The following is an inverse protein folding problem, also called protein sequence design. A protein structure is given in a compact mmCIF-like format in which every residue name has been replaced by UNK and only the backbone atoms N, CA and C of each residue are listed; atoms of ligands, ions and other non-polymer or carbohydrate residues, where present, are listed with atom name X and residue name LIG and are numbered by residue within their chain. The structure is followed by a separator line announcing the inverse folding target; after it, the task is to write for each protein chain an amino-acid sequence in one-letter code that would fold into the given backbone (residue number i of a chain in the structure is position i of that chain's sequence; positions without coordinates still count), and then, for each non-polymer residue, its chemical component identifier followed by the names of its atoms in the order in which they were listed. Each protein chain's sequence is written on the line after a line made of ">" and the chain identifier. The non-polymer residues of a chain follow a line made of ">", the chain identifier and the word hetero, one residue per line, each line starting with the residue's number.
data_IF_265699352064
#
_entry.id   IF_265699352064
#
_cell.length_a   1.000
_cell.length_b   1.000
_cell.length_c   1.000
_cell.angle_alpha   90.00
_cell.angle_beta   90.00
_cell.angle_gamma   90.00
#
_symmetry.space_group_name_H-M   'P 1'
#
loop_
_entity.id
_entity.type
_entity.pdbx_description
1 polymer ?
#
# COMPACT_ATOMS: atom_id res chain seq x y z
N UNK A 1 -6.35 -32.18 26.01
CA UNK A 1 -5.10 -32.64 26.26
C UNK A 1 -4.22 -31.12 26.62
N UNK A 2 -3.91 -31.08 28.05
CA UNK A 2 -3.13 -29.74 28.53
C UNK A 2 -1.49 -30.23 28.58
N UNK A 3 -0.95 -29.61 27.83
CA UNK A 3 0.48 -29.92 27.71
C UNK A 3 1.10 -29.28 28.99
N UNK A 4 2.01 -29.61 30.21
CA UNK A 4 2.52 -28.62 31.11
C UNK A 4 3.98 -28.03 30.81
N UNK A 5 4.37 -27.06 31.61
CA UNK A 5 5.27 -26.04 31.01
C UNK A 5 6.81 -27.15 31.20
N UNK A 6 6.84 -28.08 31.23
CA UNK A 6 8.03 -29.16 31.47
C UNK A 6 8.26 -29.85 30.02
N UNK A 7 6.81 -29.82 29.27
CA UNK A 7 7.19 -30.49 27.92
C UNK A 7 7.75 -29.85 26.62
N UNK A 8 8.00 -28.43 26.63
CA UNK A 8 8.15 -27.25 25.97
C UNK A 8 9.86 -26.89 26.39
N UNK A 9 10.48 -27.59 27.35
CA UNK A 9 11.57 -27.54 27.19
C UNK A 9 12.58 -29.08 26.40
N UNK A 10 12.46 -29.71 25.48
CA UNK A 10 13.41 -30.60 25.44
C UNK A 10 13.13 -30.85 23.59
N UNK A 11 12.57 -29.85 22.89
CA UNK A 11 12.76 -29.88 21.43
C UNK A 11 13.63 -28.59 20.68
N UNK A 12 14.79 -28.18 21.48
CA UNK A 12 15.83 -27.55 20.90
C UNK A 12 17.16 -28.49 21.51
N UNK A 13 17.61 -29.28 20.69
CA UNK A 13 19.31 -29.55 20.23
C UNK A 13 18.85 -30.85 19.19
N UNK A 14 19.13 -30.38 17.86
CA UNK A 14 19.06 -31.62 17.13
C UNK A 14 19.23 -31.16 15.49
N UNK A 15 20.34 -31.40 15.24
CA UNK A 15 20.06 -30.92 12.92
C UNK A 15 20.55 -29.41 12.53
N UNK A 16 22.04 -29.27 12.92
CA UNK A 16 22.59 -28.13 11.44
C UNK A 16 22.56 -28.80 10.15
N UNK A 17 21.69 -29.16 10.03
CA UNK A 17 21.37 -29.42 8.50
C UNK A 17 21.84 -27.87 7.34
N UNK A 18 23.03 -27.57 7.03
CA UNK A 18 23.33 -26.52 5.48
C UNK A 18 22.55 -26.97 4.76
N UNK A 19 21.31 -26.04 4.50
CA UNK A 19 20.22 -26.00 3.03
C UNK A 19 21.24 -24.55 2.49
N UNK A 20 21.89 -25.29 1.42
CA UNK A 20 22.01 -24.37 0.64
C UNK A 20 21.10 -23.53 0.10
N UNK A 21 21.07 -21.99 0.47
CA UNK A 21 20.10 -21.52 -0.07
C UNK A 21 20.65 -20.99 -1.87
N UNK A 22 19.68 -22.02 -2.60
CA UNK A 22 20.06 -21.34 -4.14
C UNK A 22 19.55 -20.36 -4.10
N UNK A 23 20.09 -19.55 -5.19
CA UNK A 23 19.70 -18.12 -5.24
C UNK A 23 18.64 -17.95 -5.68
N UNK A 24 17.72 -16.86 -5.92
CA UNK A 24 16.19 -17.09 -6.32
C UNK A 24 16.42 -16.98 -8.18
N UNK A 25 16.16 -17.50 -8.67
CA UNK A 25 16.03 -17.61 -9.79
C UNK A 25 15.27 -16.37 -10.48
N UNK A 26 15.29 -15.17 -10.94
CA UNK A 26 14.56 -14.00 -11.49
C UNK A 26 13.74 -14.27 -12.46
N UNK A 27 12.79 -13.63 -11.92
CA UNK A 27 11.32 -13.52 -13.08
C UNK A 27 10.76 -12.47 -12.31
N UNK A 28 11.93 -11.54 -11.88
CA UNK A 28 10.92 -10.34 -11.44
C UNK A 28 11.58 -9.27 -12.34
N UNK A 29 10.89 -8.49 -13.29
CA UNK A 29 11.78 -7.26 -14.00
C UNK A 29 12.69 -6.41 -12.75
N UNK A 30 13.86 -5.97 -13.27
CA UNK A 30 14.86 -5.25 -12.56
C UNK A 30 14.27 -4.16 -12.37
N UNK A 31 14.26 -3.89 -10.85
CA UNK A 31 13.78 -2.77 -10.20
C UNK A 31 15.45 -1.93 -10.41
N UNK A 32 14.94 -0.54 -11.25
CA UNK A 32 16.16 0.09 -11.39
C UNK A 32 16.55 1.20 -10.02
N UNK A 33 17.67 0.46 -8.98
CA UNK A 33 17.95 0.75 -7.68
C UNK A 33 18.13 2.03 -7.67
N UNK A 34 18.50 2.85 -8.92
CA UNK A 34 19.06 4.22 -8.87
C UNK A 34 18.22 5.35 -8.92
N UNK A 35 16.77 4.81 -9.40
CA UNK A 35 16.11 6.01 -9.32
C UNK A 35 15.05 5.88 -7.87
N UNK A 36 15.10 4.66 -7.43
CA UNK A 36 14.26 4.97 -6.17
C UNK A 36 15.44 6.08 -5.06
N UNK A 37 16.67 6.12 -5.43
CA UNK A 37 17.54 7.14 -4.58
C UNK A 37 17.12 8.28 -4.35
N UNK A 38 16.49 8.84 -4.88
CA UNK A 38 15.80 10.28 -4.73
C UNK A 38 15.38 10.68 -3.32
N UNK A 39 14.46 9.92 -2.72
CA UNK A 39 13.29 10.10 -1.53
C UNK A 39 13.75 8.72 -0.64
N UNK A 40 15.10 8.32 -0.57
CA UNK A 40 15.87 7.53 0.04
C UNK A 40 16.90 8.24 1.14
N UNK A 41 16.43 8.69 2.65
CA UNK A 41 16.86 9.06 3.32
C UNK A 41 17.55 8.35 4.47
N UNK A 42 18.80 8.36 4.84
CA UNK A 42 19.97 7.79 5.82
C UNK A 42 19.07 5.86 5.50
N UNK A 43 18.80 5.39 4.50
CA UNK A 43 18.74 3.82 4.11
C UNK A 43 16.56 3.65 3.95
N UNK A 44 16.23 4.97 4.78
CA UNK A 44 14.88 4.86 4.77
C UNK A 44 14.10 5.33 3.34
N UNK A 45 13.34 4.33 2.42
CA UNK A 45 11.96 5.08 1.56
C UNK A 45 11.04 5.66 2.01
N UNK A 46 10.87 6.97 1.33
CA UNK A 46 9.65 7.83 1.48
C UNK A 46 9.18 7.89 0.53
N UNK A 47 7.99 7.55 0.25
CA UNK A 47 6.92 7.24 -0.53
C UNK A 47 6.00 8.54 -0.72
N UNK A 48 4.97 8.48 -1.66
CA UNK A 48 3.18 9.40 -0.99
C UNK A 48 2.26 7.62 -1.80
N UNK A 49 1.27 7.55 -1.44
CA UNK A 49 -0.12 7.46 -2.66
C UNK A 49 -0.57 8.58 -3.37
N UNK A 50 -1.01 7.94 -4.86
CA UNK A 50 -1.49 9.21 -5.33
C UNK A 50 -2.70 9.35 -4.66
N UNK A 51 -3.54 8.80 -3.84
CA UNK A 51 -4.88 9.25 -2.90
C UNK A 51 -4.57 10.73 -2.47
N UNK A 52 -3.11 11.24 -2.00
CA UNK A 52 -2.98 11.95 -1.60
C UNK A 52 -3.19 13.87 -2.42
N UNK A 53 -3.01 13.21 -3.61
CA UNK A 53 -3.47 14.05 -4.37
C UNK A 53 -4.94 13.92 -5.41
N UNK A 54 -6.03 13.44 -4.52
CA UNK A 54 -6.93 12.94 -5.20
C UNK A 54 -8.10 13.97 -5.73
N UNK A 55 -7.31 15.34 -5.25
CA UNK A 55 -8.19 16.43 -6.16
C UNK A 55 -7.52 16.93 -7.11
N UNK A 56 -6.21 16.48 -7.76
CA UNK A 56 -5.89 16.89 -9.04
C UNK A 56 -7.05 15.61 -9.89
N UNK A 57 -7.50 16.23 -11.51
CA UNK A 57 -7.72 15.75 -12.11
C UNK A 57 -7.16 14.81 -13.23
N UNK A 58 -5.77 15.28 -13.37
CA UNK A 58 -4.74 14.94 -14.54
C UNK A 58 -3.51 14.10 -14.09
N UNK A 59 -3.19 13.27 -14.30
CA UNK A 59 -2.31 11.71 -13.87
C UNK A 59 -0.87 12.78 -14.25
N UNK A 60 -0.34 13.10 -15.13
CA UNK A 60 0.50 14.31 -15.32
C UNK A 60 0.64 15.18 -14.32
N UNK A 61 -0.09 16.14 -14.05
CA UNK A 61 0.12 17.04 -12.51
C UNK A 61 0.61 16.15 -11.70
N UNK A 62 -0.05 14.94 -11.14
CA UNK A 62 0.19 14.30 -10.31
C UNK A 62 1.88 13.75 -10.22
N UNK A 63 2.01 13.15 -11.20
CA UNK A 63 3.72 13.16 -11.61
C UNK A 63 4.69 14.35 -11.57
N UNK A 64 3.92 14.90 -12.27
CA UNK A 64 4.81 16.63 -12.10
C UNK A 64 4.92 17.06 -10.20
N UNK A 65 4.28 17.05 -9.62
CA UNK A 65 3.82 17.30 -8.37
C UNK A 65 5.26 16.21 -7.48
N UNK A 66 4.86 14.99 -7.58
CA UNK A 66 6.34 13.95 -7.15
C UNK A 66 7.62 14.61 -7.69
N UNK A 67 7.79 14.88 -9.08
CA UNK A 67 8.82 15.02 -9.38
C UNK A 67 9.44 16.97 -8.96
N UNK A 68 8.87 17.65 -8.81
CA UNK A 68 8.62 18.71 -7.82
C UNK A 68 8.63 18.85 -6.54
N UNK A 69 8.19 17.68 -5.66
CA UNK A 69 8.69 17.84 -4.36
C UNK A 69 10.00 16.98 -4.12
N UNK A 70 10.34 16.27 -4.97
CA UNK A 70 11.45 15.14 -4.77
C UNK A 70 11.22 13.91 -4.26
N UNK A 71 10.01 13.78 -4.15
CA UNK A 71 9.44 11.73 -4.05
C UNK A 71 9.85 11.23 -4.83
N UNK A 72 11.15 9.83 -4.80
CA UNK A 72 11.27 9.09 -6.04
C UNK A 72 10.39 7.70 -5.77
N UNK A 73 9.84 7.55 -5.04
CA UNK A 73 8.76 6.31 -5.05
C UNK A 73 7.07 6.57 -4.91
N UNK A 74 6.06 6.02 -5.60
CA UNK A 74 4.81 5.99 -5.84
C UNK A 74 4.01 4.59 -5.44
N UNK A 75 3.15 5.15 -4.51
CA UNK A 75 1.89 4.15 -4.07
C UNK A 75 1.01 4.41 -5.19
N UNK A 76 0.55 3.73 -6.72
CA UNK A 76 -0.62 4.08 -7.23
C UNK A 76 -1.73 4.10 -7.27
N UNK A 77 -2.81 4.67 -7.16
CA UNK A 77 -4.04 3.95 -7.16
C UNK A 77 -4.45 3.21 -8.39
N UNK A 78 -5.13 2.63 -8.50
CA UNK A 78 -5.96 1.73 -9.48
C UNK A 78 -6.36 2.87 -10.71
N UNK A 79 -7.24 3.49 -10.10
CA UNK A 79 -8.00 4.50 -11.14
C UNK A 79 -6.88 5.77 -11.82
N UNK A 80 -6.00 6.37 -11.35
CA UNK A 80 -4.74 7.08 -11.85
C UNK A 80 -4.10 6.05 -12.54
N UNK A 81 -3.58 4.40 -12.43
CA UNK A 81 -3.23 3.73 -13.07
C UNK A 81 -3.72 3.57 -14.58
N UNK A 82 -5.15 3.44 -14.55
CA UNK A 82 -6.52 3.24 -15.50
C UNK A 82 -6.44 4.70 -16.58
N UNK A 83 -5.99 5.52 -15.59
CA UNK A 83 -6.66 7.25 -16.74
C UNK A 83 -4.88 7.32 -17.18
N UNK A 84 -3.68 6.94 -16.86
CA UNK A 84 -2.59 7.10 -17.25
C UNK A 84 -2.75 6.00 -18.38
N UNK A 85 -3.18 4.94 -18.30
CA UNK A 85 -2.78 3.90 -19.27
C UNK A 85 -4.68 4.51 -20.43
N UNK A 86 -5.03 5.43 -20.40
CA UNK A 86 -6.12 6.20 -21.45
C UNK A 86 -7.50 5.02 -21.49
N UNK A 87 -7.69 4.49 -19.96
CA UNK A 87 -9.01 3.83 -19.57
C UNK A 87 -9.84 5.04 -20.19
N UNK A 88 -11.32 4.97 -20.58
CA UNK A 88 -12.49 5.76 -20.79
C UNK A 88 -12.89 5.54 -19.01
N UNK A 89 -13.43 7.39 -18.74
CA UNK A 89 -13.86 7.58 -17.54
C UNK A 89 -14.82 6.51 -17.32
N UNK A 90 -14.66 5.68 -16.13
CA UNK A 90 -15.84 4.95 -15.53
C UNK A 90 -16.94 6.02 -14.48
N UNK A 91 -17.09 7.18 -14.73
CA UNK A 91 -17.90 7.84 -14.52
C UNK A 91 -18.36 9.48 -15.78
N UNK A 92 -19.48 9.48 -15.88
CA UNK A 92 -20.56 10.85 -16.76
C UNK A 92 -20.40 11.81 -16.32
N UNK A 93 -19.53 12.63 -16.85
CA UNK A 93 -19.85 14.11 -15.67
C UNK A 93 -21.05 14.90 -15.61
N UNK A 94 -21.52 15.37 -14.23
CA UNK A 94 -22.84 15.68 -14.04
C UNK A 94 -23.65 15.03 -13.81
N UNK A 95 -23.75 13.61 -14.37
CA UNK A 95 -25.06 12.63 -14.20
C UNK A 95 -25.26 11.97 -12.98
N UNK A 96 -26.34 11.57 -12.73
CA UNK A 96 -26.67 10.70 -11.32
C UNK A 96 -25.96 9.63 -10.98
N UNK A 97 -25.60 8.82 -10.01
CA UNK A 97 -24.78 7.78 -10.28
C UNK A 97 -25.76 6.21 -10.91
N UNK A 98 -26.87 6.56 -10.89
CA UNK A 98 -27.83 5.70 -11.29
C UNK A 98 -28.67 6.10 -12.59
N UNK A 99 -28.05 6.88 -13.84
CA UNK A 99 -28.58 7.26 -14.92
C UNK A 99 -28.14 6.70 -15.73
N UNK A 100 -28.63 6.57 -16.65
CA UNK A 100 -27.96 5.49 -18.24
C UNK A 100 -27.15 6.06 -18.19
N UNK A 101 -26.59 7.39 -18.36
CA UNK A 101 -24.75 7.77 -18.72
C UNK A 101 -23.96 7.23 -18.13
N UNK A 102 -24.13 7.16 -16.24
CA UNK A 102 -23.29 7.01 -15.83
C UNK A 102 -23.27 5.14 -15.69
N UNK A 103 -24.33 4.56 -15.87
CA UNK A 103 -24.06 2.39 -16.38
C UNK A 103 -23.13 2.76 -17.39
N UNK A 104 -23.64 3.16 -18.61
CA UNK A 104 -23.29 3.15 -19.80
C UNK A 104 -21.46 3.42 -19.95
N UNK A 105 -20.95 4.75 -19.03
CA UNK A 105 -19.64 4.81 -18.70
C UNK A 105 -18.97 4.10 -17.98
N UNK A 106 -19.58 3.33 -16.84
CA UNK A 106 -19.02 1.82 -16.17
C UNK A 106 -19.11 0.61 -16.86
N UNK A 107 -20.07 0.16 -17.42
CA UNK A 107 -19.97 -0.56 -18.56
C UNK A 107 -19.01 -0.89 -19.44
N UNK A 108 -18.69 0.52 -20.26
CA UNK A 108 -17.49 1.14 -21.13
C UNK A 108 -16.02 0.82 -20.44
N UNK A 109 -15.99 0.72 -19.32
CA UNK A 109 -14.64 0.86 -18.32
C UNK A 109 -14.80 -0.99 -18.05
N UNK A 110 -15.49 -1.38 -17.61
CA UNK A 110 -15.70 -2.84 -17.39
C UNK A 110 -14.98 -3.46 -18.72
N UNK A 111 -15.88 -3.16 -19.85
CA UNK A 111 -14.94 -3.63 -21.41
C UNK A 111 -13.97 -3.59 -21.33
N UNK A 112 -13.48 -2.12 -21.22
CA UNK A 112 -12.12 -1.83 -21.38
C UNK A 112 -10.72 -2.56 -20.53
N UNK A 113 -11.31 -3.04 -19.22
CA UNK A 113 -10.59 -3.65 -17.86
C UNK A 113 -10.51 -5.34 -18.96
N UNK A 114 -11.59 -5.58 -19.36
CA UNK A 114 -11.75 -6.85 -20.02
C UNK A 114 -10.73 -7.66 -21.03
N UNK A 115 -10.25 -6.10 -21.85
CA UNK A 115 -9.33 -6.20 -23.04
C UNK A 115 -7.76 -5.95 -22.64
N UNK A 116 -7.77 -5.46 -21.27
CA UNK A 116 -6.14 -5.51 -20.54
C UNK A 116 -5.69 -6.55 -20.78
N UNK A 117 -3.97 -6.30 -21.22
CA UNK A 117 -3.30 -7.47 -21.15
C UNK A 117 -1.70 -6.57 -20.22
N UNK A 118 -0.92 -7.69 -20.07
CA UNK A 118 0.37 -7.34 -19.46
C UNK A 118 1.09 -6.00 -20.09
N UNK A 119 0.76 -5.45 -21.54
CA UNK A 119 1.31 -4.25 -22.11
C UNK A 119 0.75 -3.38 -21.63
N UNK A 120 -0.45 -3.28 -21.18
CA UNK A 120 -1.76 -2.13 -21.04
C UNK A 120 -1.19 -1.04 -19.90
N UNK A 121 -0.75 -1.37 -19.06
CA UNK A 121 -0.63 -0.25 -17.80
C UNK A 121 1.07 0.09 -17.81
N UNK A 122 2.04 -0.67 -18.83
CA UNK A 122 3.85 0.06 -19.46
C UNK A 122 3.54 1.44 -19.52
N UNK A 123 2.62 1.73 -20.53
CA UNK A 123 2.61 3.36 -20.61
C UNK A 123 2.84 4.43 -19.04
N UNK A 124 1.90 3.56 -18.09
CA UNK A 124 1.20 4.62 -17.07
C UNK A 124 2.55 4.59 -16.22
N UNK A 125 3.45 3.16 -16.45
CA UNK A 125 4.68 3.05 -15.33
C UNK A 125 5.52 3.87 -15.71
N UNK A 126 5.86 3.94 -17.29
CA UNK A 126 7.25 4.93 -17.91
C UNK A 126 6.66 6.16 -17.37
N UNK A 127 5.67 7.14 -17.37
CA UNK A 127 5.27 8.18 -16.88
C UNK A 127 6.13 8.65 -15.74
N UNK A 128 5.75 7.65 -14.58
CA UNK A 128 6.22 7.78 -13.74
C UNK A 128 8.07 7.92 -13.01
N UNK A 129 8.26 6.76 -13.94
CA UNK A 129 10.13 6.49 -14.01
C UNK A 129 10.57 7.28 -14.96
N UNK A 130 9.94 7.89 -16.03
CA UNK A 130 10.59 8.97 -16.81
C UNK A 130 11.23 10.21 -16.44
N UNK A 131 10.10 10.63 -15.52
CA UNK A 131 9.81 11.59 -13.92
C UNK A 131 11.16 11.30 -12.67
N UNK A 132 11.86 10.27 -13.06
CA UNK A 132 12.41 9.89 -11.92
C UNK A 132 11.59 9.38 -10.51
N UNK A 133 10.57 8.72 -10.44
CA UNK A 133 9.35 7.77 -9.71
C UNK A 133 9.46 6.62 -9.91
N UNK A 134 9.76 5.90 -8.99
CA UNK A 134 9.47 4.20 -8.82
C UNK A 134 8.03 3.95 -8.58
N UNK A 135 7.47 2.91 -9.46
CA UNK A 135 5.80 2.77 -9.02
C UNK A 135 6.27 1.09 -7.78
N UNK A 136 6.19 1.52 -7.02
CA UNK A 136 6.55 0.37 -5.88
C UNK A 136 5.35 -0.41 -5.69
N UNK A 137 4.41 0.21 -5.65
CA UNK A 137 3.02 -0.49 -4.87
C UNK A 137 2.09 0.37 -6.19
N UNK A 138 1.02 -0.65 -6.12
CA UNK A 138 -0.62 -0.72 -6.57
C UNK A 138 -1.77 -0.36 -5.82
N UNK A 139 -2.63 0.46 -5.53
CA UNK A 139 -3.43 0.86 -4.54
C UNK A 139 -4.81 0.20 -5.29
N UNK A 140 -4.99 -1.23 -5.32
CA UNK A 140 -6.45 -1.70 -5.77
C UNK A 140 -7.27 -2.29 -4.82
N UNK A 141 -8.28 -1.04 -4.64
CA UNK A 141 -9.51 -1.71 -3.07
C UNK A 141 -10.45 -2.98 -3.80
N UNK A 142 -10.40 -4.02 -3.09
CA UNK A 142 -10.88 -5.15 -3.20
C UNK A 142 -11.97 -5.01 -2.29
N UNK A 143 -13.34 -4.16 -3.06
CA UNK A 143 -14.86 -4.54 -1.86
C UNK A 143 -15.74 -5.88 -1.77
N UNK A 144 -16.27 -5.87 -1.10
CA UNK A 144 -17.01 -7.56 -0.63
C UNK A 144 -17.78 -8.39 -1.84
N UNK A 145 -18.28 -7.03 -2.73
CA UNK A 145 -19.03 -7.39 -4.29
C UNK A 145 -17.81 -7.81 -5.17
N UNK A 146 -16.76 -7.70 -5.08
CA UNK A 146 -15.55 -7.89 -6.04
C UNK A 146 -15.94 -8.91 -6.93
N UNK A 147 -15.62 -9.08 -8.19
CA UNK A 147 -16.05 -10.34 -8.60
C UNK A 147 -14.57 -10.86 -8.89
N UNK A 148 -14.39 -12.26 -8.91
CA UNK A 148 -12.64 -12.84 -9.09
C UNK A 148 -12.28 -12.68 -10.37
N UNK A 149 -13.02 -12.36 -11.50
CA UNK A 149 -12.32 -11.02 -12.48
C UNK A 149 -12.03 -10.21 -12.60
N UNK A 150 -12.39 -9.22 -11.21
CA UNK A 150 -11.90 -8.12 -10.84
C UNK A 150 -10.49 -8.41 -10.09
N UNK A 151 -10.52 -9.27 -9.61
CA UNK A 151 -9.68 -9.94 -8.73
C UNK A 151 -8.45 -9.92 -9.31
N UNK A 152 -8.90 -10.60 -10.54
CA UNK A 152 -7.61 -11.07 -11.57
C UNK A 152 -7.15 -9.98 -12.14
N UNK A 153 -8.22 -8.88 -12.38
CA UNK A 153 -7.87 -7.82 -13.37
C UNK A 153 -6.64 -7.15 -12.74
N UNK A 154 -6.93 -7.09 -10.98
CA UNK A 154 -5.88 -6.24 -10.43
C UNK A 154 -4.43 -6.81 -10.18
N UNK A 155 -4.23 -8.06 -9.92
CA UNK A 155 -3.11 -8.75 -10.14
C UNK A 155 -2.26 -9.06 -11.66
N UNK A 156 -3.27 -8.83 -12.85
CA UNK A 156 -2.80 -8.56 -14.27
C UNK A 156 -2.07 -6.96 -14.11
N UNK A 157 -2.66 -5.65 -13.82
CA UNK A 157 -2.51 -4.50 -13.45
C UNK A 157 -1.00 -4.78 -12.95
N UNK A 158 -1.10 -5.24 -11.54
CA UNK A 158 -0.11 -5.21 -10.29
C UNK A 158 1.13 -5.84 -11.05
N UNK A 159 1.52 -6.91 -11.97
CA UNK A 159 2.33 -7.49 -12.52
C UNK A 159 2.68 -6.11 -13.78
N UNK A 160 1.94 -5.80 -14.83
CA UNK A 160 1.94 -5.07 -15.80
C UNK A 160 3.00 -4.12 -15.01
N UNK A 161 2.67 -3.01 -14.17
CA UNK A 161 3.06 -2.00 -13.35
C UNK A 161 4.57 -2.86 -12.78
N UNK A 162 4.95 -3.38 -12.75
CA UNK A 162 6.42 -4.54 -11.67
C UNK A 162 6.01 -4.21 -10.55
N UNK A 163 5.15 -3.73 -9.83
CA UNK A 163 5.03 -3.66 -8.69
C UNK A 163 5.32 -4.55 -7.48
N UNK A 164 6.00 -4.24 -6.47
CA UNK A 164 6.18 -5.08 -5.54
C UNK A 164 4.94 -6.21 -4.73
N UNK A 165 4.24 -5.35 -4.70
CA UNK A 165 3.08 -5.56 -4.27
C UNK A 165 1.44 -4.68 -4.22
N UNK A 166 0.26 -5.14 -3.98
CA UNK A 166 -0.93 -4.66 -3.97
C UNK A 166 -1.02 -4.00 -2.29
N UNK A 167 -1.69 -2.85 -2.41
CA UNK A 167 -2.19 -2.71 -0.95
C UNK A 167 -3.56 -2.61 -1.07
N UNK A 168 -4.79 -2.82 -0.31
CA UNK A 168 -6.14 -2.53 -0.58
C UNK A 168 -6.85 -2.26 0.71
N UNK A 169 -7.70 -1.56 0.66
CA UNK A 169 -8.95 -1.36 1.71
C UNK A 169 -9.77 -2.40 1.34
N UNK A 170 -10.71 -3.21 2.43
CA UNK A 170 -11.28 -4.21 2.16
C UNK A 170 -11.46 -4.70 3.24
N UNK A 171 -12.78 -5.99 3.12
CA UNK A 171 -13.53 -6.81 4.44
C UNK A 171 -12.35 -7.67 4.53
N UNK A 172 -12.40 -8.26 6.00
CA UNK A 172 -11.41 -9.29 6.44
C UNK A 172 -11.71 -10.87 5.76
N UNK A 173 -13.69 -10.63 5.50
CA UNK A 173 -14.13 -11.72 4.73
C UNK A 173 -13.67 -11.74 2.94
N UNK A 174 -13.23 -11.00 2.66
CA UNK A 174 -12.69 -10.74 1.04
C UNK A 174 -11.28 -11.72 1.62
N UNK A 175 -10.26 -11.60 2.17
CA UNK A 175 -9.01 -11.93 2.40
C UNK A 175 -9.06 -13.52 1.75
N UNK A 176 -9.99 -14.14 1.91
CA UNK A 176 -9.91 -15.60 1.68
C UNK A 176 -10.34 -16.07 0.06
N UNK A 177 -11.05 -14.95 -0.22
CA UNK A 177 -11.42 -14.97 -1.81
C UNK A 177 -9.77 -14.32 -2.65
N UNK A 178 -9.38 -13.51 -2.54
CA UNK A 178 -8.33 -13.12 -2.77
C UNK A 178 -7.09 -13.87 -2.48
N UNK A 179 -6.76 -15.07 -1.71
CA UNK A 179 -5.71 -16.13 -1.13
C UNK A 179 -5.51 -16.35 -2.45
N UNK A 180 -6.09 -17.73 -3.19
CA UNK A 180 -5.76 -18.59 -4.85
C UNK A 180 -5.03 -17.67 -5.29
N UNK A 181 -5.47 -15.95 -5.52
CA UNK A 181 -5.11 -15.18 -7.03
C UNK A 181 -3.61 -14.70 -6.70
N UNK A 182 -3.65 -13.96 -5.01
CA UNK A 182 -1.95 -13.59 -4.48
C UNK A 182 -1.00 -15.19 -4.39
N UNK A 183 -1.55 -16.33 -4.48
CA UNK A 183 -0.42 -17.96 -4.28
C UNK A 183 -0.31 -17.76 -6.38
N UNK A 184 -1.33 -17.67 -7.06
CA UNK A 184 -1.16 -18.08 -8.36
C UNK A 184 -0.15 -17.09 -8.69
N UNK A 185 -0.39 -15.21 -8.16
CA UNK A 185 0.42 -14.77 -9.12
C UNK A 185 2.11 -14.34 -8.40
N UNK A 186 2.37 -14.85 -7.20
CA UNK A 186 2.72 -14.78 -6.50
C UNK A 186 3.36 -13.35 -5.87
N UNK A 187 2.77 -12.92 -5.41
CA UNK A 187 2.23 -11.12 -5.20
C UNK A 187 1.99 -11.09 -3.95
N UNK A 188 2.63 -10.28 -3.55
CA UNK A 188 1.97 -9.59 -1.99
C UNK A 188 1.10 -8.98 -1.94
N UNK A 189 -0.31 -8.88 -1.13
CA UNK A 189 -1.07 -8.18 -1.26
C UNK A 189 -1.19 -7.80 0.15
N UNK A 190 -0.94 -6.42 0.69
CA UNK A 190 -0.99 -5.49 1.73
C UNK A 190 -2.30 -5.16 2.36
N UNK A 191 -2.95 -5.68 3.11
CA UNK A 191 -4.08 -5.13 3.73
C UNK A 191 -4.05 -3.88 4.58
N UNK A 192 -5.00 -3.09 4.14
CA UNK A 192 -4.80 -1.38 5.09
C UNK A 192 -5.92 -1.50 5.59
N UNK A 193 -5.45 -1.12 7.15
CA UNK A 193 -6.50 -0.81 8.15
C UNK A 193 -7.25 0.44 8.18
N UNK A 194 -8.26 0.28 8.49
CA UNK A 194 -9.31 1.60 8.84
C UNK A 194 -9.05 2.07 11.03
N UNK A 195 -10.15 2.48 10.98
CA UNK A 195 -10.61 2.37 12.57
C UNK A 195 -11.51 1.96 13.17
N UNK A 196 -12.20 1.56 12.70
CA UNK A 196 -13.72 1.46 12.51
C UNK A 196 -14.02 0.07 13.53
N UNK A 197 -13.55 0.12 15.12
CA UNK A 197 -13.84 -1.22 15.76
C UNK A 197 -14.99 -1.57 15.98
N UNK A 198 -16.32 -1.47 15.67
CA UNK A 198 -17.78 -1.56 15.64
C UNK A 198 -18.12 -2.41 14.57
N UNK A 199 -17.23 -2.73 13.46
CA UNK A 199 -17.24 -3.42 12.46
C UNK A 199 -16.21 -4.35 12.58
N UNK A 200 -16.78 -6.00 13.01
CA UNK A 200 -15.73 -6.82 13.05
C UNK A 200 -15.46 -7.21 11.83
N UNK A 201 -16.08 -7.44 10.54
CA UNK A 201 -15.34 -7.55 8.56
C UNK A 201 -14.46 -6.17 8.74
N UNK A 202 -14.10 -5.25 9.36
CA UNK A 202 -13.45 -4.15 9.00
C UNK A 202 -11.81 -4.61 9.49
N UNK A 203 -10.98 -4.21 8.74
CA UNK A 203 -9.13 -4.61 8.77
C UNK A 203 -9.23 -3.38 9.93
N UNK A 204 -8.92 -3.35 11.10
CA UNK A 204 -9.04 -2.30 11.92
C UNK A 204 -8.13 -2.76 13.29
N UNK A 205 -7.81 -4.20 14.06
CA UNK A 205 -7.22 -4.29 14.74
C UNK A 205 -5.90 -5.41 14.26
N UNK A 206 -5.23 -5.88 15.23
CA UNK A 206 -4.15 -6.62 14.73
C UNK A 206 -5.07 -8.28 14.58
N UNK A 207 -5.49 -8.18 15.52
CA UNK A 207 -6.72 -9.85 15.26
C UNK A 207 -6.81 -9.60 13.69
N UNK A 208 -7.77 -8.66 13.17
CA UNK A 208 -7.74 -8.68 11.88
C UNK A 208 -7.02 -8.54 10.97
N UNK A 209 -5.93 -8.20 11.01
CA UNK A 209 -4.73 -8.31 10.29
C UNK A 209 -4.05 -10.09 9.89
N UNK A 210 -4.24 -10.50 11.47
CA UNK A 210 -3.92 -12.23 11.38
C UNK A 210 -4.74 -13.17 10.42
N UNK A 211 -5.92 -12.60 10.37
CA UNK A 211 -6.94 -13.11 9.77
C UNK A 211 -6.74 -13.43 8.51
N UNK A 212 -6.93 -11.75 8.40
CA UNK A 212 -6.52 -11.79 6.71
C UNK A 212 -5.03 -12.67 6.61
N UNK A 213 -3.84 -12.48 7.15
CA UNK A 213 -2.56 -13.45 6.94
C UNK A 213 -2.85 -15.07 6.48
N UNK A 214 -3.70 -15.07 7.70
CA UNK A 214 -4.14 -16.75 7.91
C UNK A 214 -4.47 -17.39 6.49
N UNK A 215 -4.93 -16.69 5.55
CA UNK A 215 -5.19 -17.43 4.23
C UNK A 215 -3.85 -17.92 3.27
N UNK A 216 -2.84 -16.90 3.18
CA UNK A 216 -1.74 -17.30 2.50
C UNK A 216 -0.66 -16.50 2.75
N UNK A 217 -0.13 -17.38 2.48
CA UNK A 217 1.88 -16.74 2.76
C UNK A 217 2.34 -15.20 1.45
N UNK A 218 1.70 -14.83 1.14
CA UNK A 218 1.66 -13.72 0.54
C UNK A 218 0.54 -12.77 0.93
N UNK A 219 -0.40 -13.02 1.95
CA UNK A 219 -0.71 -12.02 2.62
C UNK A 219 -0.06 -11.30 3.59
N UNK A 220 -0.32 -9.57 3.50
CA UNK A 220 0.90 -8.92 4.55
C UNK A 220 -0.60 -7.75 5.20
N UNK A 221 0.67 -6.79 5.75
CA UNK A 221 -0.02 -5.57 6.03
C UNK A 221 0.61 -4.53 5.31
N UNK A 222 -0.69 -3.67 5.04
CA UNK A 222 -0.37 -1.74 4.60
C UNK A 222 -0.82 -1.49 6.24
N UNK A 223 0.68 -0.88 6.84
CA UNK A 223 0.35 -0.65 7.84
C UNK A 223 -0.16 1.06 8.14
N UNK A 224 -1.19 1.33 8.26
CA UNK A 224 -1.90 2.64 8.47
C UNK A 224 -1.52 3.42 9.82
N UNK A 225 -0.58 4.18 10.26
CA UNK A 225 -0.04 4.32 11.59
C UNK A 225 -1.06 5.15 12.23
N UNK A 226 -2.01 6.45 11.47
CA UNK A 226 -2.94 7.56 11.82
C UNK A 226 -3.88 6.67 12.45
N UNK A 227 -4.45 5.68 11.48
CA UNK A 227 -5.32 4.72 11.72
C UNK A 227 -5.61 4.03 12.96
N UNK A 228 -4.40 3.33 13.34
CA UNK A 228 -3.72 2.14 14.31
C UNK A 228 -3.79 3.07 15.29
N UNK A 229 -3.64 4.19 15.25
CA UNK A 229 -3.49 5.07 16.64
C UNK A 229 -4.50 5.98 16.93
N UNK A 230 -5.54 5.98 15.85
CA UNK A 230 -6.95 6.56 16.56
C UNK A 230 -7.48 5.08 16.43
N UNK A 231 -7.64 3.86 16.31
CA UNK A 231 -7.85 2.64 16.74
C UNK A 231 -7.58 2.48 18.61
N UNK A 232 -6.42 2.85 19.28
CA UNK A 232 -5.79 3.35 19.94
C UNK A 232 -4.39 1.99 20.33
N UNK A 233 -4.26 1.72 19.02
CA UNK A 233 -3.22 0.46 19.38
C UNK A 233 -1.81 1.07 18.90
N UNK A 234 -0.64 0.52 19.06
CA UNK A 234 0.75 1.02 19.13
C UNK A 234 1.60 0.33 17.89
N UNK A 235 1.64 1.56 16.84
CA UNK A 235 1.93 1.03 15.96
C UNK A 235 3.47 0.82 16.16
N UNK A 236 4.33 1.39 16.75
CA UNK A 236 5.82 1.23 16.80
C UNK A 236 6.05 -0.33 17.38
N UNK A 237 5.50 -0.75 18.59
CA UNK A 237 5.00 -2.39 19.03
C UNK A 237 4.69 -3.07 17.61
N UNK A 238 3.51 -2.79 17.28
CA UNK A 238 3.58 -3.56 16.07
C UNK A 238 4.30 -3.52 14.70
N UNK A 239 5.16 -2.55 14.55
CA UNK A 239 5.63 -2.83 13.09
C UNK A 239 7.17 -3.47 13.70
N UNK A 240 7.51 -3.12 15.14
CA UNK A 240 8.72 -4.06 15.46
C UNK A 240 8.27 -5.43 15.42
N UNK A 241 7.21 -6.00 16.05
CA UNK A 241 7.23 -7.42 15.99
C UNK A 241 6.66 -7.74 14.86
N UNK A 242 6.10 -7.36 13.77
CA UNK A 242 5.54 -7.73 12.19
C UNK A 242 6.21 -7.65 11.10
N UNK A 243 7.27 -6.77 11.34
CA UNK A 243 8.02 -6.26 10.02
C UNK A 243 8.14 -7.13 9.10
N UNK A 244 8.46 -8.46 9.01
CA UNK A 244 8.72 -9.70 7.87
C UNK A 244 6.88 -9.11 6.98
N UNK A 245 6.09 -9.01 7.53
CA UNK A 245 4.49 -8.98 7.41
C UNK A 245 4.33 -7.90 6.45
N UNK A 246 5.09 -6.83 6.66
CA UNK A 246 4.72 -5.26 6.52
C UNK A 246 5.34 -5.12 4.91
N UNK A 247 4.27 -4.85 3.79
CA UNK A 247 4.56 -4.96 2.28
C UNK A 247 4.56 -2.98 2.82
N UNK A 248 4.20 -2.02 3.31
CA UNK A 248 4.21 -0.56 2.93
C UNK A 248 3.54 -0.32 4.58
N UNK A 249 4.09 0.98 4.75
CA UNK A 249 3.61 1.93 5.82
C UNK A 249 2.98 3.36 5.45
N UNK A 250 1.45 3.33 5.76
CA UNK A 250 0.78 4.94 5.38
C UNK A 250 1.30 6.01 6.67
N UNK A 251 1.90 7.25 6.34
CA UNK A 251 2.08 8.11 7.32
C UNK A 251 1.59 8.84 7.28
N UNK A 252 0.47 8.87 8.31
CA UNK A 252 -0.80 9.97 8.58
C UNK A 252 -0.66 9.97 10.03
N UNK A 253 -1.12 11.80 10.50
CA UNK A 253 -1.37 12.18 11.67
C UNK A 253 -2.91 11.78 12.17
N UNK A 254 -3.03 11.11 13.41
CA UNK A 254 -4.56 11.09 13.53
C UNK A 254 -4.44 11.52 15.40
N UNK A 255 -5.09 11.87 15.86
CA UNK A 255 -6.11 12.07 17.01
C UNK A 255 -6.31 10.68 17.56
N UNK A 256 -5.57 10.39 19.09
CA UNK A 256 -6.28 8.99 19.53
C UNK A 256 -8.16 8.86 19.68
N UNK A 257 -8.52 7.60 20.26
CA UNK A 257 -10.02 7.84 20.56
C UNK A 257 -10.88 8.14 19.38
N UNK A 258 -10.41 7.52 17.86
CA UNK A 258 -10.96 7.66 16.62
C UNK A 258 -10.84 9.58 16.15
N UNK A 259 -9.98 9.93 16.96
CA UNK A 259 -9.61 11.15 16.47
C UNK A 259 -9.51 11.96 15.00
N UNK A 260 -9.20 13.05 14.47
CA UNK A 260 -9.50 13.50 13.23
C UNK A 260 -8.13 13.04 12.37
N UNK A 261 -8.04 13.38 11.31
CA UNK A 261 -7.13 13.45 10.51
C UNK A 261 -6.60 15.19 10.86
N UNK A 262 -4.99 15.19 11.12
CA UNK A 262 -4.50 16.59 11.43
C UNK A 262 -3.14 16.64 10.42
N UNK A 263 -3.05 18.07 10.75
CA UNK A 263 -1.59 18.30 10.13
C UNK A 263 -0.15 17.71 10.79
N UNK A 264 0.81 17.20 10.13
CA UNK A 264 1.71 15.97 10.63
C UNK A 264 2.50 17.20 12.28
N UNK A 265 2.83 16.10 13.55
CA UNK A 265 2.76 17.09 14.50
C UNK A 265 1.82 17.09 15.54
N UNK A 266 0.44 17.47 15.38
CA UNK A 266 -0.52 17.88 16.13
C UNK A 266 -1.42 16.97 16.21
N UNK A 267 -1.37 15.65 15.57
CA UNK A 267 -1.71 14.47 15.97
C UNK A 267 -1.37 13.75 17.53
N UNK A 268 -1.22 12.31 17.69
CA UNK A 268 -0.90 11.47 17.98
C UNK A 268 -0.41 10.06 17.59
N UNK A 269 -0.25 9.75 15.95
CA UNK A 269 0.58 9.41 15.65
C UNK A 269 1.84 9.48 15.56
N UNK A 270 3.14 7.88 16.17
CA UNK A 270 4.36 7.81 16.71
C UNK A 270 5.08 8.21 15.08
N UNK A 271 4.57 9.07 14.09
CA UNK A 271 5.32 9.23 12.89
C UNK A 271 7.19 9.40 13.04
N UNK A 272 7.60 9.95 14.30
CA UNK A 272 9.03 10.05 14.39
C UNK A 272 10.07 9.30 14.54
N UNK A 273 8.99 7.60 15.72
CA UNK A 273 9.15 6.68 16.52
C UNK A 273 9.50 5.74 15.17
N UNK A 274 8.43 5.85 14.48
CA UNK A 274 8.24 4.89 13.45
C UNK A 274 9.42 4.61 12.16
N UNK A 275 9.63 5.94 12.15
CA UNK A 275 10.51 6.47 11.02
C UNK A 275 12.50 6.35 11.10
N UNK A 276 12.45 6.43 13.12
CA UNK A 276 13.27 6.29 13.73
C UNK A 276 13.52 4.96 13.45
N UNK A 277 12.12 3.94 13.92
CA UNK A 277 13.15 2.44 14.25
C UNK A 277 13.69 1.59 12.55
N UNK A 278 12.56 2.22 11.67
CA UNK A 278 13.02 1.58 10.21
C UNK A 278 14.58 2.23 9.98
N UNK A 279 14.68 2.98 10.30
CA UNK A 279 16.32 3.55 9.93
C UNK A 279 17.05 2.93 10.59
N UNK A 280 17.03 2.45 12.32
CA UNK A 280 17.63 1.86 13.25
C UNK A 280 17.73 0.34 12.55
N UNK A 281 16.37 -0.52 12.18
CA UNK A 281 16.20 -1.33 12.11
C UNK A 281 16.75 -1.98 10.73
N UNK A 282 17.17 -0.89 9.57
CA UNK A 282 17.38 -1.12 8.41
C UNK A 282 16.42 -1.31 7.53
N UNK A 283 14.85 -1.21 7.83
CA UNK A 283 13.96 -2.43 7.42
C UNK A 283 13.64 -1.71 6.12
N UNK A 284 13.87 -2.10 4.96
CA UNK A 284 13.49 -2.06 3.91
C UNK A 284 11.73 -2.17 3.04
N UNK A 285 10.79 -1.50 3.96
CA UNK A 285 10.07 -1.14 4.13
C UNK A 285 9.10 0.78 3.83
N UNK A 286 8.87 0.01 2.58
CA UNK A 286 8.31 1.82 2.16
C UNK A 286 7.18 2.49 3.18
N UNK A 287 7.33 3.78 3.38
CA UNK A 287 6.68 4.83 4.36
C UNK A 287 6.14 5.60 3.16
N UNK A 288 5.09 5.39 2.80
CA UNK A 288 4.27 6.55 1.84
C UNK A 288 3.26 7.50 3.00
N UNK A 289 3.76 8.38 2.55
CA UNK A 289 2.78 9.67 2.78
C UNK A 289 1.47 9.26 2.11
N UNK A 290 0.20 9.88 3.18
CA UNK A 290 -1.46 9.77 2.63
C UNK A 290 -1.83 10.86 3.31
N UNK A 291 -2.12 12.29 3.08
CA UNK A 291 -2.42 12.78 2.91
C UNK A 291 -4.02 13.07 2.50
N UNK A 292 -4.91 13.98 3.63
CA UNK A 292 -6.55 13.69 3.97
C UNK A 292 -6.73 14.84 5.02
N UNK A 293 -5.74 16.12 5.57
CA UNK A 293 -6.32 16.80 6.17
C UNK A 293 -7.00 17.52 5.25
N UNK A 294 -7.33 19.05 5.30
CA UNK A 294 -7.67 19.99 4.57
C UNK A 294 -6.47 20.99 4.43
N UNK A 295 -6.17 20.96 3.03
CA UNK A 295 -5.12 21.79 2.42
C UNK A 295 -4.88 21.64 1.14
N UNK A 296 -3.88 22.62 0.24
CA UNK A 296 -3.64 22.16 -1.15
C UNK A 296 -2.56 20.86 -1.11
N UNK A 297 -2.91 19.80 -2.02
CA UNK A 297 -1.83 18.83 -2.14
C UNK A 297 -0.73 18.85 -1.60
N UNK A 298 -0.26 19.81 -3.11
CA UNK A 298 1.31 19.85 -3.06
C UNK A 298 1.80 20.36 -2.66
N UNK A 299 1.24 21.23 -1.37
CA UNK A 299 2.07 22.00 -0.49
C UNK A 299 2.01 21.39 1.18
N UNK A 300 1.12 20.61 1.30
CA UNK A 300 0.56 19.78 2.44
C UNK A 300 1.81 18.09 2.33
N UNK A 301 1.89 17.28 1.10
CA UNK A 301 2.56 16.71 1.29
C UNK A 301 3.92 16.81 1.03
N UNK A 302 4.69 18.34 0.49
CA UNK A 302 5.75 18.82 0.52
C UNK A 302 6.38 18.68 2.12
N UNK A 303 5.40 19.67 2.68
CA UNK A 303 5.40 19.61 4.12
C UNK A 303 5.66 18.17 5.14
N UNK A 304 5.21 17.26 4.68
CA UNK A 304 5.30 15.98 5.03
C UNK A 304 6.60 15.47 4.86
N UNK A 305 6.78 15.45 4.10
CA UNK A 305 7.91 15.20 3.23
C UNK A 305 9.64 15.82 3.59
N UNK A 306 9.55 17.14 4.30
CA UNK A 306 10.15 17.90 4.80
C UNK A 306 10.56 17.50 6.05
N UNK A 307 9.25 17.28 6.88
CA UNK A 307 9.17 16.26 8.15
C UNK A 307 9.78 15.31 8.00
N UNK A 308 9.56 14.20 6.85
CA UNK A 308 10.45 12.98 7.20
C UNK A 308 11.95 13.28 6.93
N UNK A 309 12.37 13.91 6.15
CA UNK A 309 14.06 14.65 6.04
C UNK A 309 14.71 14.97 7.54
N UNK A 310 13.87 16.04 8.42
CA UNK A 310 14.16 16.30 9.37
C UNK A 310 14.40 15.40 10.28
N UNK A 311 13.33 14.41 10.60
CA UNK A 311 13.18 13.18 11.38
C UNK A 311 14.41 12.75 10.99
N UNK A 312 15.09 12.11 9.87
CA UNK A 312 15.70 11.32 9.36
C UNK A 312 17.47 11.72 9.20
N UNK A 313 17.43 12.92 9.38
CA UNK A 313 18.68 13.74 9.24
C UNK A 313 19.11 14.12 10.66
N UNK A 314 18.62 13.88 11.73
CA UNK A 314 18.41 14.65 12.88
C UNK A 314 19.20 13.31 13.32
#
# INVERSE_FOLDING_TARGET
>A
MFYTRREIGQLTLGALGAVALGKPTSGVGFYNSAQAGRSRINGVRIGAITYSFRSMANVDDIVKAFADIGLGEVELMSNHAEAAAGAPSGRAAGAGRNSPEAVAAREELVKWRRSATLDTFKPARRKFEDAGVTVSLLCYNMGGTISDEDIEYGFLMARSLGVRAISTSTQVSVAKRVAPFADKHRLMVGYHNHSDLKNPNEVATPESFAACMAYSKYHGVNLDIGHFTAANFDAVAYLAANHARITNLHLKDRGRDQGETVPWGQGAAPIKEVLTLLRQKKLDIPANIEFEYKGEAVAEVRKCFEFCKAVLQG
#
